data_IF_935912847027
#
_entry.id   IF_935912847027
#
_cell.length_a   1.000
_cell.length_b   1.000
_cell.length_c   1.000
_cell.angle_alpha   90.00
_cell.angle_beta   90.00
_cell.angle_gamma   90.00
#
_symmetry.space_group_name_H-M   'P 1'
#
loop_
_entity.id
_entity.type
_entity.pdbx_description
1 polymer ?
#
# COMPACT_ATOMS: atom_id res chain seq x y z
N UNK A 1 59.09 -11.94 5.74
CA UNK A 1 59.65 -11.71 4.52
C UNK A 1 58.87 -11.79 3.02
N UNK A 2 58.70 -11.33 2.33
CA UNK A 2 58.65 -10.46 0.94
C UNK A 2 57.18 -10.97 0.53
N UNK A 3 56.25 -10.13 -0.72
CA UNK A 3 56.39 -9.50 -1.59
C UNK A 3 55.60 -9.25 -2.43
N UNK A 4 55.39 -7.38 -2.80
CA UNK A 4 54.40 -6.75 -3.20
C UNK A 4 54.30 -7.04 -4.87
N UNK A 5 53.16 -6.92 -5.94
CA UNK A 5 53.43 -6.14 -6.40
C UNK A 5 51.76 -5.14 -7.25
N UNK A 6 51.70 -3.90 -7.60
CA UNK A 6 50.87 -3.27 -7.93
C UNK A 6 50.92 -3.45 -9.75
N UNK A 7 50.12 -2.94 -10.25
CA UNK A 7 50.17 -2.48 -11.19
C UNK A 7 48.95 -1.57 -11.74
N UNK A 8 48.97 0.06 -12.72
CA UNK A 8 48.39 0.42 -13.07
C UNK A 8 47.65 0.76 -14.30
N UNK A 9 46.78 1.52 -14.73
CA UNK A 9 46.74 2.32 -16.27
C UNK A 9 45.71 3.10 -16.25
N UNK A 10 45.53 4.45 -16.00
CA UNK A 10 46.10 5.33 -17.14
C UNK A 10 44.82 5.77 -18.07
N UNK A 11 44.36 6.54 -18.44
CA UNK A 11 43.20 7.75 -19.40
C UNK A 11 44.42 8.66 -20.14
N UNK A 12 44.32 8.38 -21.02
CA UNK A 12 43.32 10.05 -21.86
C UNK A 12 43.20 10.29 -22.96
N UNK A 13 41.79 11.30 -23.31
CA UNK A 13 41.56 12.17 -23.75
C UNK A 13 41.80 11.79 -25.48
N UNK A 14 41.20 12.56 -26.23
CA UNK A 14 40.74 13.74 -27.21
C UNK A 14 38.94 13.69 -27.60
N UNK A 15 38.70 14.35 -28.69
CA UNK A 15 38.71 15.66 -28.49
C UNK A 15 37.90 16.43 -29.99
N UNK A 16 37.29 17.47 -29.77
CA UNK A 16 36.75 18.78 -30.52
C UNK A 16 35.80 17.98 -31.87
N UNK A 17 35.10 18.77 -32.41
CA UNK A 17 34.82 19.72 -33.44
C UNK A 17 33.71 20.00 -33.33
N UNK A 18 33.60 21.48 -33.84
CA UNK A 18 32.64 22.29 -34.38
C UNK A 18 30.88 22.11 -35.57
N UNK A 19 30.21 23.00 -34.91
CA UNK A 19 29.20 23.15 -36.52
C UNK A 19 28.13 24.64 -36.26
N UNK A 20 28.33 25.56 -36.96
CA UNK A 20 27.80 26.62 -36.46
C UNK A 20 27.16 27.23 -38.21
N UNK A 21 26.19 27.58 -38.23
CA UNK A 21 25.48 28.51 -39.77
C UNK A 21 24.18 28.60 -39.38
N UNK A 22 24.77 30.04 -39.43
CA UNK A 22 23.08 31.11 -39.31
C UNK A 22 22.11 30.80 -40.52
N UNK A 23 20.72 31.16 -40.52
CA UNK A 23 20.07 32.03 -41.46
C UNK A 23 19.01 32.97 -40.94
N UNK A 24 18.90 33.98 -41.72
CA UNK A 24 17.84 34.74 -40.65
C UNK A 24 16.65 34.92 -41.56
N UNK A 25 15.38 35.51 -41.02
CA UNK A 25 14.90 36.60 -41.72
C UNK A 25 13.59 36.79 -40.83
N UNK A 26 13.79 38.12 -40.11
CA UNK A 26 12.34 38.88 -39.44
C UNK A 26 11.98 39.71 -40.60
N UNK A 27 10.04 40.19 -40.36
CA UNK A 27 9.47 40.92 -41.00
C UNK A 27 8.25 40.80 -39.70
N UNK A 28 8.67 42.83 -39.48
CA UNK A 28 7.95 43.39 -38.59
C UNK A 28 6.84 43.98 -39.29
N UNK A 29 5.42 44.21 -38.79
CA UNK A 29 4.34 45.34 -38.83
C UNK A 29 3.46 45.52 -37.77
N UNK A 30 3.51 46.51 -37.48
CA UNK A 30 2.48 47.39 -36.44
C UNK A 30 2.12 48.98 -36.72
N UNK A 31 1.23 49.87 -36.36
CA UNK A 31 -0.55 49.05 -36.21
C UNK A 31 -1.21 50.55 -37.06
N UNK A 32 -2.56 50.38 -36.85
CA UNK A 32 -3.44 51.64 -36.97
C UNK A 32 -5.14 50.87 -37.72
N UNK A 33 -5.82 51.89 -37.64
CA UNK A 33 -6.99 51.76 -36.44
C UNK A 33 -8.51 51.96 -36.65
N UNK A 34 -9.21 51.45 -35.13
CA UNK A 34 -10.51 51.15 -34.94
C UNK A 34 -11.73 52.89 -35.52
N UNK A 35 -12.69 52.07 -36.12
CA UNK A 35 -14.23 52.75 -36.21
C UNK A 35 -15.34 51.95 -36.36
N UNK A 36 -16.62 52.29 -36.35
CA UNK A 36 -17.36 51.49 -34.58
C UNK A 36 -18.56 50.93 -34.75
N UNK A 37 -19.03 50.14 -34.04
CA UNK A 37 -20.29 49.89 -33.91
C UNK A 37 -21.29 48.92 -34.62
N UNK A 38 -22.13 47.88 -34.44
CA UNK A 38 -23.41 47.75 -33.27
C UNK A 38 -23.47 47.34 -32.00
N UNK A 39 -23.84 47.49 -31.50
CA UNK A 39 -24.99 46.96 -30.21
C UNK A 39 -24.14 45.14 -29.44
N UNK A 40 -24.31 45.71 -28.22
CA UNK A 40 -24.49 45.27 -26.91
C UNK A 40 -25.10 44.16 -26.78
N UNK A 41 -24.68 42.74 -27.07
CA UNK A 41 -25.67 41.26 -26.47
C UNK A 41 -25.12 41.36 -25.45
N UNK A 42 -25.33 41.55 -24.29
CA UNK A 42 -25.23 40.55 -22.93
C UNK A 42 -24.81 39.54 -23.09
N UNK A 43 -22.93 39.54 -22.36
CA UNK A 43 -22.54 37.93 -22.72
C UNK A 43 -23.35 37.18 -21.40
N UNK A 44 -24.07 35.87 -21.17
CA UNK A 44 -24.38 35.27 -20.04
C UNK A 44 -23.36 35.30 -19.60
N UNK A 45 -23.35 35.88 -18.31
CA UNK A 45 -21.95 35.70 -17.14
C UNK A 45 -21.79 33.85 -16.74
N UNK A 46 -20.80 33.70 -17.38
CA UNK A 46 -20.10 32.41 -17.09
C UNK A 46 -20.56 31.79 -15.60
N UNK A 47 -21.48 31.25 -15.03
CA UNK A 47 -21.63 31.08 -13.24
C UNK A 47 -20.40 29.94 -13.32
N UNK A 48 -19.34 30.46 -12.18
CA UNK A 48 -18.18 29.78 -11.62
C UNK A 48 -19.16 28.33 -11.58
N UNK A 49 -17.71 27.75 -12.07
CA UNK A 49 -18.46 25.60 -11.57
C UNK A 49 -18.94 25.45 -10.43
N UNK A 50 -20.01 25.74 -9.98
CA UNK A 50 -20.27 25.05 -8.33
C UNK A 50 -18.83 24.07 -8.11
N UNK A 51 -18.38 24.14 -6.71
CA UNK A 51 -17.68 23.16 -6.19
C UNK A 51 -18.11 22.16 -6.23
N UNK A 52 -17.74 21.14 -6.74
CA UNK A 52 -18.57 19.92 -6.14
C UNK A 52 -19.01 19.26 -4.93
N UNK A 53 -20.64 19.21 -4.37
CA UNK A 53 -20.87 19.41 -3.27
C UNK A 53 -19.69 18.14 -2.26
N UNK A 54 -19.08 18.63 -1.65
CA UNK A 54 -18.52 17.51 -0.51
C UNK A 54 -19.25 16.62 0.14
N UNK A 55 -19.25 15.44 -0.35
CA UNK A 55 -20.05 14.46 -0.15
C UNK A 55 -20.08 14.38 1.18
N UNK A 56 -20.99 14.96 2.00
CA UNK A 56 -21.93 14.14 3.29
C UNK A 56 -21.50 13.35 4.08
N UNK A 57 -20.41 12.25 4.21
CA UNK A 57 -20.19 11.03 3.87
C UNK A 57 -18.97 11.06 4.58
N UNK A 58 -17.86 9.69 4.83
CA UNK A 58 -17.22 9.36 4.48
C UNK A 58 -16.51 9.29 3.31
N UNK A 59 -15.89 10.16 2.51
CA UNK A 59 -14.80 10.01 1.05
C UNK A 59 -14.54 8.46 1.13
N UNK A 60 -14.51 8.53 -0.19
CA UNK A 60 -13.61 7.14 -0.94
C UNK A 60 -12.60 7.12 -0.41
N UNK A 61 -11.91 5.84 0.23
CA UNK A 61 -10.39 5.63 0.81
C UNK A 61 -10.11 4.38 -0.42
N UNK A 62 -8.94 4.70 -0.81
CA UNK A 62 -8.67 4.21 -2.51
C UNK A 62 -7.26 3.92 -2.20
N UNK A 63 -6.05 2.79 -2.04
CA UNK A 63 -5.23 2.73 -2.08
C UNK A 63 -4.83 1.66 -3.92
N UNK A 64 -4.59 2.62 -4.90
CA UNK A 64 -3.75 1.79 -6.01
C UNK A 64 -2.39 1.74 -6.45
N UNK A 65 -1.65 1.63 -7.35
CA UNK A 65 -0.49 1.31 -7.50
C UNK A 65 0.63 2.32 -7.59
N UNK A 66 0.14 3.64 -7.19
CA UNK A 66 0.93 5.17 -7.22
C UNK A 66 0.77 5.22 -5.60
N UNK A 67 -0.43 4.79 -5.14
CA UNK A 67 -0.40 4.55 -3.15
C UNK A 67 -1.73 4.70 -3.00
N UNK A 68 -1.75 5.82 -1.32
CA UNK A 68 -3.03 6.23 -1.21
C UNK A 68 -3.76 7.70 -1.66
N UNK A 69 -4.94 6.88 -2.17
CA UNK A 69 -5.97 8.40 -2.89
C UNK A 69 -7.18 8.41 -1.71
N UNK A 70 -7.15 9.20 -0.92
CA UNK A 70 -7.68 9.87 0.13
C UNK A 70 -8.17 10.75 0.25
N UNK A 71 -10.23 11.01 0.11
CA UNK A 71 -10.44 12.26 0.12
C UNK A 71 -10.40 13.22 -1.06
N UNK A 72 -10.25 12.87 -2.32
CA UNK A 72 -9.72 13.45 -3.35
C UNK A 72 -8.21 13.76 -3.41
N UNK A 73 -7.59 13.54 -2.41
CA UNK A 73 -6.10 13.91 -2.60
C UNK A 73 -4.98 12.33 -2.85
N UNK A 74 -4.30 12.83 -3.30
CA UNK A 74 -2.84 11.76 -3.37
C UNK A 74 -1.81 11.70 -2.74
N UNK A 75 -1.38 11.04 -1.76
CA UNK A 75 -0.67 11.13 -0.56
C UNK A 75 0.78 10.01 -1.59
N UNK A 76 2.04 10.39 -1.60
CA UNK A 76 2.98 10.14 -2.21
C UNK A 76 4.00 9.23 -1.07
N UNK A 77 3.68 7.91 -0.70
CA UNK A 77 4.60 7.61 0.84
C UNK A 77 5.55 7.61 0.17
N UNK A 78 6.31 7.49 -0.66
CA UNK A 78 7.77 7.64 -1.10
C UNK A 78 8.69 8.71 -0.43
N UNK A 79 7.88 9.62 -0.82
CA UNK A 79 8.36 11.58 0.08
C UNK A 79 8.78 11.33 1.33
N UNK A 80 9.94 12.29 1.75
CA UNK A 80 10.44 12.29 3.09
C UNK A 80 9.21 12.92 3.90
N UNK A 81 8.26 13.69 3.71
CA UNK A 81 6.81 13.90 4.18
C UNK A 81 5.36 13.16 4.02
N UNK A 82 5.46 12.14 3.42
CA UNK A 82 4.88 11.51 2.92
C UNK A 82 3.41 10.59 4.00
N UNK A 83 4.28 10.00 5.13
CA UNK A 83 3.81 9.52 6.48
C UNK A 83 2.89 10.82 7.12
N UNK A 84 3.60 12.28 7.35
CA UNK A 84 2.87 13.16 8.09
C UNK A 84 2.36 13.49 7.28
N UNK A 85 2.11 13.80 5.88
CA UNK A 85 0.88 14.15 4.82
C UNK A 85 0.17 13.28 5.11
N UNK A 86 -0.17 11.43 4.91
CA UNK A 86 -1.10 10.87 5.72
C UNK A 86 -1.72 11.00 6.51
N UNK A 87 -1.01 11.02 7.90
CA UNK A 87 -2.07 11.10 9.37
C UNK A 87 -2.42 12.42 8.87
N UNK A 88 -2.35 13.40 8.36
CA UNK A 88 -3.15 15.06 8.24
C UNK A 88 -4.37 14.72 7.50
N UNK A 89 -4.19 13.74 6.47
CA UNK A 89 -5.41 13.84 5.77
C UNK A 89 -6.39 13.19 6.88
N UNK A 90 -5.83 11.67 6.51
CA UNK A 90 -6.77 10.86 7.56
C UNK A 90 -7.51 11.47 9.13
N UNK A 91 -6.59 12.49 9.58
CA UNK A 91 -7.22 12.94 11.13
C UNK A 91 -8.19 13.88 10.52
N UNK A 92 -8.38 14.58 9.46
CA UNK A 92 -9.35 15.42 8.58
C UNK A 92 -10.57 14.76 8.09
N UNK A 93 -10.12 13.10 8.20
CA UNK A 93 -11.92 12.50 8.11
C UNK A 93 -12.68 12.45 9.43
N UNK A 94 -14.14 11.82 9.13
CA UNK A 94 -15.16 11.87 9.82
C UNK A 94 -15.19 10.44 10.45
N UNK A 95 -13.99 10.00 11.33
CA UNK A 95 -13.94 8.64 11.75
C UNK A 95 -14.35 8.78 13.19
N UNK A 96 -15.55 8.62 13.12
CA UNK A 96 -16.60 8.54 14.33
C UNK A 96 -16.44 7.26 15.15
N UNK A 97 -15.09 6.94 15.74
CA UNK A 97 -15.10 5.11 15.91
C UNK A 97 -16.09 4.10 15.31
N UNK A 98 -16.52 4.09 14.15
CA UNK A 98 -16.97 3.43 13.03
C UNK A 98 -16.24 2.89 12.36
N UNK A 99 -16.23 1.41 11.97
CA UNK A 99 -16.05 0.90 10.93
C UNK A 99 -15.77 1.15 9.86
N UNK A 100 -14.41 1.21 8.96
CA UNK A 100 -14.26 1.97 8.32
C UNK A 100 -13.58 1.18 6.56
N UNK A 101 -14.54 1.76 5.80
CA UNK A 101 -14.74 0.55 4.36
C UNK A 101 -12.72 1.53 3.70
N UNK A 102 -11.99 0.54 3.08
CA UNK A 102 -10.39 0.59 2.14
C UNK A 102 -11.13 -0.16 0.74
N UNK A 103 -10.62 0.37 -0.01
CA UNK A 103 -10.68 -0.11 -1.41
C UNK A 103 -9.26 -0.06 -1.68
N UNK A 104 -8.64 -1.41 -2.02
CA UNK A 104 -7.41 -1.52 -2.30
C UNK A 104 -7.05 -2.54 -3.58
N UNK A 105 -6.42 -2.10 -4.46
CA UNK A 105 -6.34 -2.74 -5.70
C UNK A 105 -5.51 -3.21 -5.80
N UNK A 106 -5.26 -4.66 -6.30
CA UNK A 106 -4.55 -5.60 -7.09
C UNK A 106 -3.11 -5.55 -6.81
N UNK A 107 -3.03 -3.98 -7.76
CA UNK A 107 -1.40 -3.68 -7.64
C UNK A 107 -0.76 -2.68 -6.52
N UNK A 108 -1.47 -2.53 -6.13
CA UNK A 108 -1.19 -1.20 -4.79
C UNK A 108 0.10 -2.21 -3.98
N UNK A 109 0.72 -1.69 -3.48
CA UNK A 109 2.05 -1.90 -2.43
C UNK A 109 1.21 -2.28 -1.06
N UNK A 110 1.73 -3.69 -1.03
CA UNK A 110 1.45 -4.05 0.61
C UNK A 110 1.79 -3.25 1.71
N UNK A 111 3.06 -2.28 1.83
CA UNK A 111 2.97 -1.33 3.14
C UNK A 111 2.26 -0.08 2.72
N UNK A 112 2.07 0.58 1.62
CA UNK A 112 1.19 1.62 1.08
C UNK A 112 -0.44 1.29 1.87
N UNK A 113 -1.49 -0.08 1.74
CA UNK A 113 -2.44 -0.53 2.75
C UNK A 113 -2.53 -0.51 4.16
N UNK A 114 -1.31 -1.20 4.64
CA UNK A 114 -0.72 -1.45 5.68
C UNK A 114 -0.80 -0.10 6.59
N UNK A 115 0.06 0.73 5.67
CA UNK A 115 0.12 2.39 6.28
C UNK A 115 -1.18 3.34 6.69
N UNK A 116 -2.14 3.05 5.64
CA UNK A 116 -3.33 3.74 5.65
C UNK A 116 -4.33 2.79 6.88
N UNK A 117 -4.05 1.35 6.75
CA UNK A 117 -4.65 0.79 7.82
C UNK A 117 -4.26 1.48 9.30
N UNK A 118 -3.04 1.31 9.69
CA UNK A 118 -2.42 1.98 10.84
C UNK A 118 -2.58 3.51 10.80
N UNK A 119 -2.79 3.98 10.12
CA UNK A 119 -3.22 5.58 10.46
C UNK A 119 -4.56 5.69 10.66
N UNK A 120 -5.55 5.16 10.29
CA UNK A 120 -6.99 4.60 10.51
C UNK A 120 -7.54 4.19 11.58
N UNK A 121 -6.46 3.39 12.33
CA UNK A 121 -6.60 3.04 13.64
C UNK A 121 -6.19 4.26 14.73
N UNK A 122 -5.04 5.01 14.62
CA UNK A 122 -4.69 6.08 15.12
C UNK A 122 -5.18 7.29 15.00
N UNK A 123 -6.49 7.08 14.21
CA UNK A 123 -7.71 8.24 14.07
C UNK A 123 -8.93 8.11 14.47
N UNK A 124 -8.90 6.70 15.05
CA UNK A 124 -10.07 5.97 15.94
C UNK A 124 -10.66 4.57 15.81
N UNK A 125 -10.36 4.10 13.91
CA UNK A 125 -11.38 3.35 13.52
C UNK A 125 -11.30 2.03 14.05
N UNK A 126 -11.99 1.49 14.80
CA UNK A 126 -12.13 0.18 15.42
C UNK A 126 -11.87 -1.24 13.96
N UNK A 127 -12.23 -1.40 12.98
CA UNK A 127 -12.11 -2.04 12.26
C UNK A 127 -11.70 -1.39 10.81
N UNK A 128 -10.82 -1.95 9.74
CA UNK A 128 -11.04 -1.85 8.25
C UNK A 128 -11.62 -2.75 7.65
N UNK A 129 -12.46 -2.92 7.22
CA UNK A 129 -12.81 -3.06 5.49
C UNK A 129 -12.43 -2.97 4.60
N UNK A 130 -11.12 -4.12 4.51
CA UNK A 130 -10.58 -3.72 2.89
C UNK A 130 -11.27 -4.58 2.13
N UNK A 131 -11.53 -4.05 0.88
CA UNK A 131 -12.22 -4.95 -0.34
C UNK A 131 -11.04 -4.79 -1.43
N UNK A 132 -11.11 -5.67 -2.18
CA UNK A 132 -10.19 -5.95 -3.33
C UNK A 132 -10.95 -7.28 -3.87
N UNK A 133 -10.73 -6.64 -5.40
CA UNK A 133 -11.35 -7.46 -6.45
C UNK A 133 -9.90 -9.16 -6.05
N UNK A 134 -9.82 -9.85 -5.55
CA UNK A 134 -8.85 -10.82 -5.19
C UNK A 134 -9.43 -12.10 -6.25
N UNK A 135 -9.05 -13.11 -5.82
CA UNK A 135 -9.80 -14.59 -6.02
C UNK A 135 -10.89 -14.56 -6.23
N UNK A 136 -11.70 -15.56 -6.70
CA UNK A 136 -13.14 -16.12 -7.00
C UNK A 136 -13.87 -16.73 -5.74
N UNK A 137 -12.46 -17.55 -5.07
CA UNK A 137 -12.76 -18.90 -4.46
C UNK A 137 -12.39 -18.44 -3.39
N UNK A 138 -11.41 -16.86 -2.86
CA UNK A 138 -11.39 -16.59 -1.69
C UNK A 138 -12.11 -15.18 -1.19
N UNK A 139 -12.62 -14.65 0.03
CA UNK A 139 -13.29 -13.53 0.42
C UNK A 139 -13.13 -12.37 -0.39
N UNK A 140 -13.86 -11.65 -1.00
CA UNK A 140 -13.29 -10.20 -1.46
C UNK A 140 -13.31 -9.04 -0.49
N UNK A 141 -14.03 -9.53 0.28
CA UNK A 141 -13.62 -8.13 1.82
C UNK A 141 -12.85 -8.69 2.76
N UNK A 142 -11.91 -8.55 3.25
CA UNK A 142 -11.43 -9.19 4.84
C UNK A 142 -11.63 -7.83 5.74
N UNK A 143 -11.98 -8.53 7.02
CA UNK A 143 -12.41 -7.05 8.17
C UNK A 143 -11.14 -7.25 8.96
N UNK A 144 -9.93 -6.10 9.05
CA UNK A 144 -8.90 -6.09 9.92
C UNK A 144 -9.11 -5.32 11.00
N UNK A 145 -8.26 -5.59 12.11
CA UNK A 145 -8.23 -5.00 13.22
C UNK A 145 -7.22 -4.08 13.31
N UNK A 146 -6.62 -2.84 13.16
CA UNK A 146 -5.55 -2.17 13.66
C UNK A 146 -4.37 -2.39 14.47
N UNK A 147 -3.35 -3.13 13.94
CA UNK A 147 -2.18 -3.21 14.86
C UNK A 147 -1.80 -2.53 16.15
N UNK A 148 -1.92 -1.28 15.97
CA UNK A 148 -2.18 -0.34 17.41
C UNK A 148 -3.48 -0.40 18.35
N UNK A 149 -4.64 -1.75 17.83
CA UNK A 149 -5.35 -2.34 18.86
C UNK A 149 -5.39 -3.37 19.48
N UNK A 150 -4.38 -3.98 19.39
CA UNK A 150 -4.03 -4.86 19.59
C UNK A 150 -3.03 -5.27 20.73
N UNK A 151 -3.53 -5.89 22.25
CA UNK A 151 -2.52 -5.72 23.08
C UNK A 151 -2.04 -7.50 23.39
N UNK A 152 -0.88 -7.74 23.58
CA UNK A 152 -0.27 -8.81 24.62
C UNK A 152 -0.78 -9.81 23.42
N UNK A 153 -1.05 -10.25 22.59
CA UNK A 153 -1.24 -11.65 21.88
C UNK A 153 -0.38 -12.78 22.25
N UNK A 154 -0.93 -14.02 22.65
CA UNK A 154 -0.59 -15.69 22.56
C UNK A 154 0.86 -15.23 21.70
N UNK A 155 1.99 -16.05 22.47
CA UNK A 155 2.90 -16.02 21.30
C UNK A 155 2.73 -17.38 20.45
N UNK A 156 1.88 -18.32 20.62
CA UNK A 156 1.50 -19.09 19.65
C UNK A 156 0.60 -18.93 18.45
N UNK A 157 0.10 -17.90 18.73
CA UNK A 157 -0.76 -16.96 17.40
C UNK A 157 -0.32 -16.69 16.25
N UNK A 158 -0.62 -17.27 15.10
CA UNK A 158 -0.55 -17.49 14.01
C UNK A 158 0.05 -16.02 13.24
N UNK A 159 1.21 -16.53 12.82
CA UNK A 159 2.17 -15.15 11.72
C UNK A 159 2.49 -15.45 10.30
N UNK A 160 1.28 -14.83 9.37
CA UNK A 160 1.67 -15.74 7.69
C UNK A 160 1.66 -14.40 6.90
N UNK A 161 3.22 -14.50 6.15
CA UNK A 161 3.45 -13.72 5.13
C UNK A 161 3.68 -14.41 3.66
N UNK A 162 3.15 -13.47 2.81
CA UNK A 162 3.89 -13.94 1.37
C UNK A 162 5.38 -12.97 1.33
N UNK A 163 6.70 -13.85 1.07
CA UNK A 163 7.66 -13.35 0.38
C UNK A 163 7.65 -12.83 -0.93
N UNK A 164 9.07 -12.21 -1.31
CA UNK A 164 9.29 -11.52 -2.53
C UNK A 164 9.21 -12.69 -3.43
N UNK A 165 9.73 -14.13 -3.23
CA UNK A 165 9.55 -14.95 -4.64
C UNK A 165 8.12 -15.88 -4.73
N UNK A 166 7.29 -15.32 -3.86
CA UNK A 166 5.85 -15.92 -4.01
C UNK A 166 5.74 -17.06 -3.32
N UNK A 167 7.13 -17.20 -2.51
CA UNK A 167 6.40 -18.41 -1.44
C UNK A 167 5.82 -18.07 -0.26
N UNK A 168 5.23 -18.90 0.97
CA UNK A 168 4.61 -18.14 2.02
C UNK A 168 5.36 -19.07 3.11
N UNK A 169 5.38 -17.93 4.27
CA UNK A 169 6.05 -18.47 5.47
C UNK A 169 4.91 -18.52 6.66
N UNK A 170 4.69 -19.38 7.54
CA UNK A 170 3.79 -19.28 8.73
C UNK A 170 4.75 -19.43 9.75
N UNK A 171 4.68 -19.10 11.02
CA UNK A 171 5.16 -19.17 12.24
C UNK A 171 4.52 -18.60 13.48
N UNK A 172 4.64 -18.99 14.85
CA UNK A 172 4.02 -18.42 15.91
C UNK A 172 4.81 -16.63 16.02
N UNK A 173 3.33 -16.25 16.41
CA UNK A 173 4.19 -14.42 16.16
C UNK A 173 4.89 -14.72 17.72
N UNK A 174 5.65 -15.02 18.57
CA UNK A 174 6.57 -15.19 19.72
C UNK A 174 7.86 -15.58 18.78
N UNK A 175 7.86 -15.93 17.77
CA UNK A 175 9.01 -16.37 16.99
C UNK A 175 8.86 -18.03 17.15
N UNK A 176 9.96 -18.49 16.01
CA UNK A 176 10.02 -19.71 15.97
C UNK A 176 10.59 -20.15 14.70
N UNK A 177 10.47 -21.75 14.14
CA UNK A 177 11.03 -22.29 13.14
C UNK A 177 9.56 -21.95 12.23
N UNK A 178 10.47 -20.89 11.25
CA UNK A 178 9.08 -20.23 10.17
C UNK A 178 8.85 -21.75 9.35
N UNK A 179 7.37 -22.24 9.07
CA UNK A 179 7.03 -23.24 7.93
C UNK A 179 7.17 -22.02 6.75
N UNK A 180 7.79 -23.06 5.74
CA UNK A 180 8.14 -22.10 4.24
C UNK A 180 7.09 -23.54 3.53
N UNK A 181 6.46 -22.81 2.73
CA UNK A 181 5.43 -23.03 1.92
C UNK A 181 5.85 -23.16 0.32
N UNK A 182 6.12 -23.74 -0.58
CA UNK A 182 6.89 -23.32 -2.15
C UNK A 182 6.08 -21.91 -2.53
N UNK A 183 6.34 -21.93 -4.06
CA UNK A 183 4.89 -20.97 -4.45
C UNK A 183 4.64 -22.06 -5.42
N UNK A 184 3.32 -21.58 -6.13
CA UNK A 184 3.10 -22.42 -7.28
C UNK A 184 3.18 -21.75 -8.17
N UNK A 185 2.33 -22.29 -9.13
CA UNK A 185 2.46 -22.04 -10.54
C UNK A 185 2.07 -20.46 -11.24
N UNK A 186 1.16 -19.73 -10.01
CA UNK A 186 0.40 -18.61 -10.49
C UNK A 186 0.49 -17.53 -9.16
N UNK A 187 1.43 -18.09 -8.52
CA UNK A 187 1.72 -17.12 -6.95
C UNK A 187 1.84 -18.20 -5.93
N UNK A 188 1.81 -17.73 -4.50
CA UNK A 188 1.75 -18.79 -3.44
C UNK A 188 0.84 -19.55 -3.37
N UNK A 189 1.30 -20.86 -3.08
CA UNK A 189 0.69 -22.22 -3.04
C UNK A 189 -0.09 -21.70 -1.60
N UNK A 190 -1.23 -21.78 -1.84
CA UNK A 190 -2.99 -21.68 -1.22
C UNK A 190 -2.94 -23.09 -0.48
N UNK A 191 -3.05 -23.71 -1.14
CA UNK A 191 -3.43 -24.85 -0.78
C UNK A 191 -2.54 -25.51 0.68
N UNK A 192 -1.21 -25.78 -0.06
CA UNK A 192 -0.58 -26.15 1.63
C UNK A 192 -0.67 -25.66 2.38
N UNK A 193 -0.41 -24.01 2.25
CA UNK A 193 -0.28 -23.19 2.86
C UNK A 193 -1.87 -23.13 4.16
N UNK A 194 -2.62 -23.12 3.33
CA UNK A 194 -3.86 -23.35 4.63
C UNK A 194 -4.09 -25.06 5.16
N UNK A 195 -3.55 -25.76 4.41
CA UNK A 195 -3.56 -27.07 5.45
C UNK A 195 -2.20 -26.90 6.16
N UNK A 196 -1.49 -26.12 6.43
CA UNK A 196 -0.52 -25.56 7.30
C UNK A 196 -1.08 -25.11 8.46
N UNK A 197 -2.00 -23.73 8.22
CA UNK A 197 -2.40 -22.76 8.72
C UNK A 197 -3.94 -23.39 9.54
N UNK A 198 -4.13 -24.80 8.99
CA UNK A 198 -5.45 -25.49 9.75
C UNK A 198 -4.76 -25.73 11.22
N UNK A 199 -4.09 -26.63 10.58
CA UNK A 199 -3.33 -27.44 11.92
C UNK A 199 -2.31 -25.96 13.22
N UNK A 200 -1.78 -25.20 12.50
CA UNK A 200 -0.90 -24.32 13.49
C UNK A 200 -2.48 -23.57 13.92
N UNK A 201 -3.16 -22.90 13.17
CA UNK A 201 -4.41 -22.22 14.27
C UNK A 201 -4.60 -23.49 15.04
N UNK A 202 -5.27 -24.57 14.72
CA UNK A 202 -6.14 -25.80 15.73
C UNK A 202 -5.17 -25.87 16.94
N UNK A 203 -3.65 -25.82 16.68
CA UNK A 203 -2.64 -26.01 17.95
C UNK A 203 -2.66 -25.03 18.74
N UNK A 204 -3.43 -23.94 18.44
CA UNK A 204 -3.13 -22.56 19.64
C UNK A 204 -4.57 -22.24 19.58
N UNK A 205 -4.96 -21.46 21.16
CA UNK A 205 -5.76 -21.10 21.63
C UNK A 205 -5.87 -19.87 21.44
N UNK A 206 -4.87 -18.98 20.36
CA UNK A 206 -4.90 -17.72 20.30
C UNK A 206 -6.87 -17.21 19.41
N UNK A 207 -6.96 -16.26 19.79
CA UNK A 207 -8.28 -15.90 18.55
C UNK A 207 -7.79 -14.84 17.86
N UNK A 208 -6.39 -14.44 17.57
CA UNK A 208 -5.93 -13.50 17.03
C UNK A 208 -4.66 -14.20 16.01
N UNK A 209 -5.12 -13.76 14.45
CA UNK A 209 -3.85 -13.79 13.33
C UNK A 209 -3.63 -12.48 13.04
N UNK A 210 -2.25 -12.65 12.46
CA UNK A 210 -1.21 -11.61 11.87
C UNK A 210 -0.73 -12.06 10.62
N UNK A 211 -0.72 -10.98 9.67
CA UNK A 211 -0.30 -11.36 8.40
C UNK A 211 -0.32 -9.93 7.69
N UNK A 212 0.79 -10.72 6.47
CA UNK A 212 1.94 -9.04 6.05
C UNK A 212 2.21 -9.87 4.57
N UNK A 213 2.61 -9.14 3.88
CA UNK A 213 3.67 -9.74 2.20
C UNK A 213 5.01 -8.71 2.47
N UNK A 214 5.62 -9.02 1.47
CA UNK A 214 6.86 -8.44 0.61
C UNK A 214 6.31 -7.22 0.15
N UNK A 215 7.18 -5.92 0.20
CA UNK A 215 6.55 -4.86 -0.67
C UNK A 215 6.95 -4.76 -2.00
N UNK A 216 7.66 -6.48 -2.72
CA UNK A 216 7.78 -6.69 -4.30
C UNK A 216 6.91 -7.56 -5.13
N UNK A 217 5.78 -7.62 -3.84
CA UNK A 217 4.58 -8.45 -4.08
C UNK A 217 3.50 -7.35 -4.09
N UNK A 218 2.21 -8.05 -5.03
CA UNK A 218 1.15 -6.59 -5.24
C UNK A 218 0.67 -7.84 -4.23
N UNK A 219 -0.76 -6.22 -4.11
CA UNK A 219 -1.16 -6.61 -2.31
C UNK A 219 -2.29 -7.74 -2.81
N UNK A 220 -2.34 -8.34 -4.24
CA UNK A 220 -3.57 -9.24 -3.98
C UNK A 220 -3.20 -10.62 -3.42
N UNK A 221 -1.62 -10.77 -3.27
CA UNK A 221 -1.29 -11.53 -2.61
C UNK A 221 -1.48 -12.08 -0.95
N UNK A 222 -1.17 -10.58 -0.28
CA UNK A 222 -1.82 -10.58 0.69
C UNK A 222 -2.90 -10.49 1.09
N UNK A 223 -4.05 -9.84 0.38
CA UNK A 223 -5.10 -10.18 0.64
C UNK A 223 -6.17 -11.77 0.41
N UNK A 224 -5.09 -12.59 -0.75
CA UNK A 224 -5.43 -13.66 -0.59
C UNK A 224 -5.01 -14.73 0.51
N UNK A 225 -3.95 -14.39 0.94
CA UNK A 225 -3.31 -14.98 2.56
C UNK A 225 -4.64 -14.73 3.45
N UNK A 226 -4.53 -13.54 3.54
CA UNK A 226 -6.16 -13.03 4.43
C UNK A 226 -7.18 -13.61 4.44
N UNK A 227 -7.46 -13.94 3.17
CA UNK A 227 -8.96 -14.72 2.77
C UNK A 227 -8.15 -16.63 3.46
N UNK A 228 -7.19 -16.90 2.83
CA UNK A 228 -6.58 -18.55 3.34
C UNK A 228 -6.68 -18.83 4.96
N UNK A 229 -6.13 -17.68 5.35
CA UNK A 229 -6.26 -17.57 6.88
C UNK A 229 -7.68 -17.84 7.53
N UNK A 230 -8.73 -17.00 6.99
CA UNK A 230 -9.81 -17.06 7.18
C UNK A 230 -10.51 -18.40 7.19
N UNK A 231 -10.58 -18.93 5.40
CA UNK A 231 -10.81 -20.50 5.81
C UNK A 231 -10.06 -21.41 5.72
N UNK A 232 -9.04 -21.20 6.37
CA UNK A 232 -8.42 -22.38 7.45
C UNK A 232 -8.72 -22.01 9.08
N UNK A 233 -9.36 -21.33 9.35
CA UNK A 233 -10.04 -21.31 10.28
C UNK A 233 -11.20 -22.43 11.02
N UNK A 234 -11.09 -23.46 10.21
CA UNK A 234 -12.56 -24.26 10.48
C UNK A 234 -13.86 -24.34 11.63
N UNK A 235 -13.18 -23.61 13.01
CA UNK A 235 -13.71 -23.68 14.08
C UNK A 235 -14.15 -21.90 14.42
N UNK A 236 -13.98 -21.06 13.72
CA UNK A 236 -14.15 -20.05 13.60
C UNK A 236 -13.38 -19.54 14.95
N UNK A 237 -12.63 -19.46 15.51
CA UNK A 237 -12.08 -18.45 16.79
C UNK A 237 -11.62 -17.52 16.74
N UNK A 238 -10.90 -17.30 15.31
CA UNK A 238 -10.14 -16.16 14.63
C UNK A 238 -11.01 -14.68 14.74
N UNK A 239 -11.44 -14.06 16.37
CA UNK A 239 -12.13 -12.78 16.34
C UNK A 239 -11.65 -11.64 15.59
N UNK A 240 -9.99 -11.45 15.52
CA UNK A 240 -9.42 -10.36 15.22
C UNK A 240 -8.40 -10.70 13.88
N UNK A 241 -8.53 -10.56 12.64
CA UNK A 241 -7.24 -10.41 11.87
C UNK A 241 -6.56 -8.90 11.81
N UNK A 242 -4.98 -9.44 11.68
CA UNK A 242 -4.17 -8.07 12.21
C UNK A 242 -3.10 -8.07 10.63
N UNK A 243 -3.53 -6.73 9.99
CA UNK A 243 -2.38 -6.23 8.69
C UNK A 243 -1.18 -6.03 9.68
N UNK A 244 -0.17 -6.59 9.10
CA UNK A 244 1.12 -5.65 9.65
C UNK A 244 1.73 -4.75 9.47
N UNK A 245 1.77 -3.30 9.80
CA UNK A 245 2.53 -2.25 9.45
C UNK A 245 3.96 -2.39 8.63
N UNK A 246 4.89 -3.16 9.44
CA UNK A 246 5.92 -3.75 8.56
C UNK A 246 6.03 -4.98 8.38
N UNK A 247 6.69 -5.44 7.24
CA UNK A 247 6.77 -6.58 6.83
C UNK A 247 7.91 -7.19 7.73
N UNK A 248 7.09 -8.61 8.32
CA UNK A 248 8.02 -9.43 9.25
C UNK A 248 9.04 -10.09 9.01
N UNK A 249 10.34 -10.11 9.59
CA UNK A 249 11.36 -11.57 9.44
C UNK A 249 10.41 -13.05 9.28
N UNK A 250 10.36 -13.89 9.10
CA UNK A 250 9.49 -14.94 9.26
C UNK A 250 10.53 -15.94 10.23
N UNK A 251 10.24 -16.28 10.91
CA UNK A 251 10.63 -16.93 12.12
C UNK A 251 11.17 -16.04 13.26
N UNK A 252 11.04 -14.78 13.13
CA UNK A 252 11.42 -13.96 14.03
C UNK A 252 10.28 -13.71 14.97
N UNK A 253 10.24 -12.86 16.41
CA UNK A 253 8.98 -12.70 16.89
C UNK A 253 8.40 -11.27 16.55
N UNK A 254 7.53 -11.37 16.16
CA UNK A 254 6.56 -10.60 15.58
C UNK A 254 6.30 -8.87 16.32
N UNK A 255 6.79 -8.01 15.97
CA UNK A 255 6.53 -6.57 16.50
C UNK A 255 5.89 -6.01 16.57
N UNK A 256 4.71 -5.60 17.07
CA UNK A 256 3.54 -4.71 17.10
C UNK A 256 4.18 -3.51 17.71
N UNK A 257 3.70 -2.40 16.76
CA UNK A 257 3.83 -1.01 16.53
C UNK A 257 5.85 -0.85 16.23
N UNK A 258 5.70 -0.24 15.07
CA UNK A 258 6.67 0.63 15.03
C UNK A 258 7.63 1.06 15.85
N UNK A 259 8.38 0.78 16.49
CA UNK A 259 9.40 1.70 17.50
C UNK A 259 10.48 2.75 16.87
#
# INVERSE_FOLDING_TARGET
>A
MRASCLRSGVLPRFAAVAGLTLAAAACESAPKPPEPGPAAAAAPVAEAPAEPPKPKGMPELLVDSMGPYLGGQRVDLSQKDGAEKLSKVIRALPIEGKPVTLLAEKKAKPSAVAAVVTELGAAGAPTVLIKTDGRDDLPKEITVVPEGRVSKPPACAVSAMVLKDLATAIWPFGGGMGKRQRKGLAGPDLSHTGEQLTKDIAACSASVAFFSADDEVPWEMAHNLAGTILGSDAKKKLATLVLLRAAPVAGRPVQLGGG
#
